data_IF_214233158146
#
_entry.id   IF_214233158146
#
_cell.length_a   1.000
_cell.length_b   1.000
_cell.length_c   1.000
_cell.angle_alpha   90.00
_cell.angle_beta   90.00
_cell.angle_gamma   90.00
#
_symmetry.space_group_name_H-M   'P 1'
#
loop_
_entity.id
_entity.type
_entity.pdbx_description
1 polymer ?
#
# COMPACT_ATOMS: atom_id res chain seq x y z
N UNK A 1 -3.85 23.88 62.88
CA UNK A 1 -4.16 24.69 61.84
C UNK A 1 -3.05 25.14 60.47
N UNK A 2 -2.11 23.51 59.95
CA UNK A 2 -3.01 23.42 58.68
C UNK A 2 -2.29 25.05 57.65
N UNK A 3 -1.42 24.27 56.64
CA UNK A 3 -1.30 25.08 55.21
C UNK A 3 -0.27 25.56 55.47
N UNK A 4 0.80 25.40 53.98
CA UNK A 4 0.93 24.70 53.14
C UNK A 4 2.12 25.10 52.23
N UNK A 5 3.33 23.89 52.94
CA UNK A 5 4.47 23.76 51.99
C UNK A 5 3.75 23.05 50.47
N UNK A 6 3.60 23.49 49.47
CA UNK A 6 3.39 22.52 48.31
C UNK A 6 3.38 24.59 47.17
N UNK A 7 5.01 24.53 46.70
CA UNK A 7 5.14 25.03 45.55
C UNK A 7 6.43 24.79 44.82
N UNK A 8 7.28 23.57 45.19
CA UNK A 8 7.95 23.17 44.67
C UNK A 8 8.71 22.09 44.19
N UNK A 9 7.65 21.17 43.52
CA UNK A 9 7.60 19.72 42.79
C UNK A 9 7.04 19.39 41.61
N UNK A 10 5.96 20.52 41.20
CA UNK A 10 5.63 20.06 40.15
C UNK A 10 6.40 20.74 38.70
N UNK A 11 7.95 21.08 38.58
CA UNK A 11 8.09 22.09 37.45
C UNK A 11 9.36 20.86 36.85
N UNK A 12 9.61 19.82 37.89
CA UNK A 12 10.87 18.72 37.25
C UNK A 12 10.23 17.38 37.08
N UNK A 13 9.20 17.26 36.43
CA UNK A 13 8.72 16.40 35.87
C UNK A 13 8.01 16.20 34.55
N UNK A 14 8.06 17.04 33.58
CA UNK A 14 8.07 17.82 32.21
C UNK A 14 8.66 18.21 31.47
N UNK A 15 10.24 17.68 32.33
CA UNK A 15 11.59 18.13 31.23
C UNK A 15 12.11 16.57 31.43
N UNK A 16 11.69 15.81 31.36
CA UNK A 16 12.96 14.57 32.13
C UNK A 16 12.11 13.58 30.67
N UNK A 17 11.28 14.03 29.86
CA UNK A 17 11.66 13.20 28.18
C UNK A 17 12.55 13.03 27.35
N UNK A 18 13.35 14.46 27.31
CA UNK A 18 13.76 14.95 26.38
C UNK A 18 15.76 14.69 26.41
N UNK A 19 15.38 13.82 27.47
CA UNK A 19 17.14 13.67 27.93
C UNK A 19 17.56 11.62 27.50
N UNK A 20 17.05 11.01 26.25
CA UNK A 20 18.74 10.31 26.03
C UNK A 20 19.21 10.70 24.70
N UNK A 21 20.57 11.86 24.28
CA UNK A 21 21.31 11.55 22.78
C UNK A 21 21.52 10.63 22.82
N UNK A 22 21.51 9.32 22.29
CA UNK A 22 22.19 8.86 21.73
C UNK A 22 22.97 9.09 20.30
N UNK A 23 24.58 9.97 20.78
CA UNK A 23 25.17 10.40 19.80
C UNK A 23 25.51 9.48 18.42
N UNK A 24 24.85 9.79 16.92
CA UNK A 24 25.08 8.68 15.94
C UNK A 24 24.41 8.35 14.96
N UNK A 25 22.90 8.18 15.37
CA UNK A 25 22.08 8.07 14.30
C UNK A 25 21.55 9.30 13.93
N UNK A 26 21.56 9.10 12.82
CA UNK A 26 20.13 10.83 11.52
C UNK A 26 18.98 9.84 11.92
N UNK A 27 18.43 11.04 12.60
CA UNK A 27 17.12 10.85 12.86
C UNK A 27 16.03 10.06 11.63
N UNK A 28 16.09 9.08 11.37
CA UNK A 28 15.29 8.48 10.66
C UNK A 28 13.47 8.40 10.70
N UNK A 29 12.47 8.80 9.85
CA UNK A 29 11.34 8.75 10.08
C UNK A 29 10.38 7.48 10.46
N UNK A 30 9.27 7.89 11.69
CA UNK A 30 9.10 6.59 11.90
C UNK A 30 7.90 6.74 10.82
N UNK A 31 7.51 5.25 10.69
CA UNK A 31 5.90 5.26 9.73
C UNK A 31 5.23 4.75 10.75
N UNK A 32 4.07 4.41 10.55
CA UNK A 32 2.86 3.75 10.91
C UNK A 32 2.51 3.34 10.14
N UNK A 33 2.26 1.85 10.22
CA UNK A 33 1.71 0.55 8.97
C UNK A 33 0.96 0.25 9.40
N UNK A 34 -0.35 0.00 8.62
CA UNK A 34 -1.47 -0.63 9.15
C UNK A 34 -1.62 -2.37 8.73
N UNK A 35 -0.85 -3.31 9.46
CA UNK A 35 -0.74 -4.79 9.13
C UNK A 35 -2.32 -5.24 8.81
N UNK A 36 -3.27 -5.41 9.76
CA UNK A 36 -4.42 -5.71 10.05
C UNK A 36 -5.49 -5.38 10.80
N UNK A 37 -6.93 -4.85 10.00
CA UNK A 37 -7.95 -4.80 10.58
C UNK A 37 -8.34 -5.86 11.32
N UNK A 38 -8.82 -6.38 12.77
CA UNK A 38 -9.81 -7.40 13.08
C UNK A 38 -10.62 -6.68 13.40
N UNK A 39 -11.97 -7.55 13.00
CA UNK A 39 -13.26 -7.37 13.12
C UNK A 39 -13.97 -7.01 14.64
N UNK A 40 -14.68 -7.02 14.84
CA UNK A 40 -15.31 -6.59 16.52
C UNK A 40 -15.42 -8.14 16.92
N UNK A 41 -14.73 -7.95 18.21
CA UNK A 41 -15.08 -9.17 19.30
C UNK A 41 -13.97 -10.43 18.80
N UNK A 42 -13.61 -10.02 17.65
CA UNK A 42 -12.44 -11.18 17.19
C UNK A 42 -10.73 -10.68 17.82
N UNK A 43 -10.40 -11.81 18.21
CA UNK A 43 -9.15 -11.66 18.98
C UNK A 43 -7.79 -11.94 17.81
N UNK A 44 -6.81 -11.35 18.15
CA UNK A 44 -5.14 -11.48 17.64
C UNK A 44 -4.52 -11.40 18.84
N UNK A 45 -3.34 -12.76 18.51
CA UNK A 45 -2.50 -12.97 19.24
C UNK A 45 -0.80 -12.12 18.21
N UNK A 46 -0.04 -11.78 19.35
CA UNK A 46 1.08 -10.88 18.96
C UNK A 46 2.24 -12.11 19.27
N UNK A 47 3.23 -12.21 19.28
CA UNK A 47 4.38 -12.83 19.83
C UNK A 47 5.64 -11.74 20.13
N UNK A 48 5.93 -11.67 20.74
CA UNK A 48 6.63 -10.62 21.72
C UNK A 48 8.16 -11.36 21.60
N UNK A 49 9.21 -10.39 21.37
CA UNK A 49 10.72 -11.08 21.49
C UNK A 49 10.74 -11.88 23.15
N UNK A 50 12.36 -12.57 23.08
CA UNK A 50 12.43 -13.35 24.01
C UNK A 50 11.97 -13.41 25.37
N UNK A 51 11.20 -13.87 26.27
CA UNK A 51 10.44 -13.88 27.54
C UNK A 51 9.71 -13.18 27.79
N UNK A 52 8.98 -12.37 26.59
CA UNK A 52 7.64 -11.46 26.82
C UNK A 52 6.57 -12.01 26.57
N UNK A 53 6.30 -13.33 26.17
CA UNK A 53 5.38 -14.13 25.47
C UNK A 53 4.43 -13.77 24.46
N UNK A 54 3.21 -13.94 24.76
CA UNK A 54 1.96 -13.84 23.90
C UNK A 54 1.55 -12.89 24.17
N UNK A 55 1.22 -11.53 23.32
CA UNK A 55 -0.43 -10.73 24.14
C UNK A 55 -1.62 -11.06 23.16
N UNK A 56 -2.80 -11.52 23.89
CA UNK A 56 -3.95 -11.45 22.85
C UNK A 56 -4.60 -10.14 23.46
N UNK A 57 -5.17 -9.53 21.86
CA UNK A 57 -6.19 -8.53 21.94
C UNK A 57 -7.06 -8.32 21.50
N UNK A 58 -8.59 -7.42 21.24
CA UNK A 58 -9.12 -7.12 20.76
C UNK A 58 -10.36 -6.08 20.50
N UNK A 59 -10.47 -5.55 19.71
CA UNK A 59 -11.26 -4.32 19.64
C UNK A 59 -12.84 -4.33 20.13
N UNK A 60 -12.77 -3.36 21.28
CA UNK A 60 -14.36 -3.44 21.47
C UNK A 60 -14.18 -1.69 21.32
N UNK A 61 -15.61 -1.19 21.26
CA UNK A 61 -16.10 -0.06 21.07
C UNK A 61 -15.68 1.05 21.91
N UNK A 62 -14.98 0.57 22.75
CA UNK A 62 -15.11 1.58 24.22
C UNK A 62 -13.34 1.76 24.09
N UNK A 63 -12.16 0.69 23.14
CA UNK A 63 -10.81 0.09 23.44
C UNK A 63 -10.36 -0.93 23.31
N UNK A 64 -9.21 -0.94 23.12
CA UNK A 64 -8.49 -1.57 22.81
C UNK A 64 -8.24 -2.94 24.15
N UNK A 65 -9.23 -3.86 24.37
CA UNK A 65 -8.66 -4.81 25.16
C UNK A 65 -7.63 -5.77 25.34
N UNK A 66 -6.48 -5.86 26.03
CA UNK A 66 -5.42 -6.51 25.89
C UNK A 66 -5.23 -7.31 27.51
N UNK A 67 -5.24 -8.64 27.43
CA UNK A 67 -4.87 -9.26 28.72
C UNK A 67 -6.38 -9.40 30.05
N UNK A 68 -7.10 -8.85 29.64
CA UNK A 68 -7.97 -8.53 30.45
C UNK A 68 -8.64 -7.36 31.11
N UNK A 69 -7.70 -6.20 30.60
CA UNK A 69 -7.49 -4.86 30.45
C UNK A 69 -8.31 -4.50 29.52
N UNK A 70 -9.18 -3.24 29.52
CA UNK A 70 -9.53 -2.29 28.56
C UNK A 70 -8.46 -0.99 28.51
N UNK A 71 -8.40 -0.49 27.66
CA UNK A 71 -7.29 0.41 27.38
C UNK A 71 -7.88 1.45 25.95
N UNK A 72 -7.47 2.81 26.16
CA UNK A 72 -7.56 3.40 24.81
C UNK A 72 -6.95 3.00 23.59
N UNK A 73 -5.47 2.71 24.07
CA UNK A 73 -5.04 2.42 22.71
C UNK A 73 -3.54 1.05 23.78
N UNK A 74 -3.15 0.28 23.10
CA UNK A 74 -1.54 -0.70 23.86
C UNK A 74 -0.52 -0.14 22.82
N UNK A 75 0.26 -0.17 23.49
CA UNK A 75 1.53 -0.37 22.28
C UNK A 75 2.91 -1.03 23.22
N UNK A 76 3.58 -1.88 22.34
CA UNK A 76 5.01 -2.30 22.51
C UNK A 76 6.07 -1.82 21.92
N UNK A 77 6.83 -0.63 21.92
CA UNK A 77 7.96 -0.33 21.32
C UNK A 77 9.24 -1.19 21.31
N UNK A 78 8.66 -2.50 20.85
CA UNK A 78 10.19 -3.33 20.59
C UNK A 78 11.07 -3.42 19.59
N UNK A 79 12.25 -3.99 19.61
CA UNK A 79 13.04 -4.23 18.12
C UNK A 79 12.49 -5.05 17.43
N UNK A 80 11.15 -5.93 17.42
CA UNK A 80 10.30 -6.90 16.85
C UNK A 80 9.14 -7.39 17.00
N UNK A 81 8.05 -7.87 16.86
CA UNK A 81 7.03 -8.48 17.18
C UNK A 81 6.52 -9.58 15.92
N UNK A 82 5.78 -10.36 16.33
CA UNK A 82 5.40 -11.62 15.36
C UNK A 82 3.63 -11.18 14.97
N UNK A 83 3.09 -11.47 14.10
CA UNK A 83 1.65 -11.46 13.81
C UNK A 83 1.43 -12.39 12.86
N UNK A 84 0.35 -12.85 12.96
CA UNK A 84 -0.03 -14.25 12.06
C UNK A 84 1.38 -14.80 10.87
N UNK A 85 2.50 -15.31 12.28
CA UNK A 85 3.89 -16.13 11.52
C UNK A 85 4.47 -15.06 11.50
N UNK A 86 4.11 -13.85 10.94
CA UNK A 86 5.06 -12.80 10.42
C UNK A 86 5.48 -12.19 11.33
N UNK A 87 7.41 -12.13 11.27
CA UNK A 87 8.04 -11.12 11.91
C UNK A 87 8.11 -9.90 11.17
N UNK A 88 7.99 -8.47 11.69
CA UNK A 88 7.84 -6.95 11.33
C UNK A 88 8.89 -6.30 12.62
N UNK A 89 9.80 -5.52 12.15
CA UNK A 89 10.75 -4.92 12.65
C UNK A 89 10.05 -3.61 13.39
N UNK A 90 10.56 -3.00 14.32
CA UNK A 90 10.08 -1.74 15.36
C UNK A 90 8.89 -2.47 16.14
N UNK A 91 8.46 -1.56 16.61
CA UNK A 91 7.28 -1.51 17.39
C UNK A 91 5.65 -2.55 16.91
N UNK A 92 4.45 -2.28 17.98
CA UNK A 92 3.43 -2.56 17.49
C UNK A 92 2.39 -1.33 18.46
N UNK A 93 1.36 -1.04 17.82
CA UNK A 93 0.63 -0.03 18.30
C UNK A 93 -1.12 -0.95 17.60
N UNK A 94 -1.53 -1.39 19.32
CA UNK A 94 -2.78 -1.63 18.92
C UNK A 94 -4.10 -0.38 19.37
N UNK A 95 -5.16 -0.16 17.93
CA UNK A 95 -5.98 1.08 18.30
C UNK A 95 -7.59 0.62 18.06
N UNK A 96 -8.72 0.64 18.87
CA UNK A 96 -9.87 0.54 18.37
C UNK A 96 -10.52 1.53 17.77
N UNK A 97 -11.08 1.47 16.35
CA UNK A 97 -11.89 2.39 15.21
C UNK A 97 -13.10 1.54 15.43
N UNK A 98 -14.40 2.80 15.36
CA UNK A 98 -15.75 1.55 15.62
C UNK A 98 -15.60 0.22 16.07
N UNK A 99 -15.28 -0.44 16.71
CA UNK A 99 -15.21 -1.52 17.24
C UNK A 99 -13.99 -2.96 16.64
N UNK A 100 -13.51 -2.12 15.37
CA UNK A 100 -12.55 -2.67 14.78
C UNK A 100 -10.93 -2.50 15.71
N UNK A 101 -10.29 -3.53 15.66
CA UNK A 101 -9.00 -3.31 15.84
C UNK A 101 -8.05 -3.11 14.94
N UNK A 102 -7.17 -1.99 15.10
CA UNK A 102 -6.18 -1.71 14.38
C UNK A 102 -4.74 -2.24 14.81
N UNK A 103 -4.19 -3.41 14.09
CA UNK A 103 -2.73 -3.79 14.27
C UNK A 103 -1.76 -2.86 13.33
N UNK A 104 -0.98 -2.40 14.20
CA UNK A 104 -0.41 -0.71 13.20
C UNK A 104 1.08 -0.97 13.78
N UNK A 105 1.92 -1.23 12.64
CA UNK A 105 3.60 -1.42 13.01
C UNK A 105 4.35 0.39 13.13
N UNK A 106 5.06 0.15 14.09
CA UNK A 106 5.68 1.32 14.16
C UNK A 106 7.40 0.88 13.85
N UNK A 107 7.48 1.59 12.56
CA UNK A 107 8.53 0.98 11.88
C UNK A 107 9.55 2.12 11.19
N UNK A 108 10.80 2.51 11.13
CA UNK A 108 11.46 3.33 10.68
C UNK A 108 11.56 2.82 9.38
N UNK A 109 11.64 4.33 8.50
CA UNK A 109 11.12 4.40 7.15
C UNK A 109 11.95 3.56 6.28
N UNK A 110 13.79 3.27 7.11
CA UNK A 110 14.98 2.83 6.03
C UNK A 110 14.48 1.24 6.10
N UNK A 111 13.98 0.84 7.47
CA UNK A 111 13.89 -0.50 8.09
C UNK A 111 12.53 -1.17 7.23
N UNK A 112 11.61 -0.41 7.12
CA UNK A 112 10.27 -0.76 6.26
C UNK A 112 10.46 -0.89 4.77
N UNK A 113 11.81 0.00 3.98
CA UNK A 113 11.61 -0.07 2.81
C UNK A 113 12.44 -1.83 3.00
N UNK A 114 13.42 -2.29 3.53
CA UNK A 114 14.07 -3.71 3.31
C UNK A 114 12.63 -4.68 3.14
N UNK A 115 11.75 -4.30 4.03
CA UNK A 115 10.37 -5.60 3.67
C UNK A 115 9.32 -4.73 2.37
N UNK A 116 9.44 -4.05 2.04
CA UNK A 116 8.87 -3.29 0.88
C UNK A 116 9.65 -4.07 -0.53
N UNK A 117 10.88 -4.04 -0.29
CA UNK A 117 11.67 -3.42 -1.88
C UNK A 117 11.51 -5.38 -2.87
N UNK A 118 11.64 -5.98 -1.37
CA UNK A 118 11.69 -7.98 -1.97
C UNK A 118 10.56 -7.94 -2.27
N UNK A 119 9.42 -7.21 -2.24
CA UNK A 119 8.06 -7.93 -2.17
C UNK A 119 7.79 -6.90 -3.50
N UNK A 120 8.27 -6.07 -4.13
CA UNK A 120 7.83 -5.15 -5.20
C UNK A 120 9.03 -5.36 -6.54
N UNK A 121 10.26 -6.01 -6.12
CA UNK A 121 11.09 -6.20 -6.92
C UNK A 121 11.97 -7.09 -6.83
N UNK A 122 12.05 -7.90 -7.90
CA UNK A 122 12.89 -9.07 -7.64
C UNK A 122 13.94 -9.30 -7.84
N UNK A 123 14.86 -9.83 -6.88
CA UNK A 123 16.32 -9.92 -6.35
C UNK A 123 17.67 -9.55 -7.46
N UNK A 124 16.61 -10.42 -8.94
CA UNK A 124 17.54 -10.85 -10.07
C UNK A 124 17.81 -9.57 -10.60
N UNK A 125 17.07 -8.03 -10.86
CA UNK A 125 16.82 -6.89 -11.26
C UNK A 125 18.09 -6.25 -11.05
N UNK A 126 18.97 -5.99 -11.99
CA UNK A 126 19.98 -4.75 -12.01
C UNK A 126 19.86 -3.98 -10.68
N UNK A 127 21.16 -3.46 -10.27
CA UNK A 127 21.40 -2.87 -8.84
C UNK A 127 20.72 -1.73 -9.02
N UNK A 128 21.29 -0.96 -10.15
CA UNK A 128 20.06 0.65 -10.24
C UNK A 128 18.69 0.80 -10.49
N UNK A 129 18.18 -0.85 -11.17
CA UNK A 129 16.70 -0.41 -10.78
C UNK A 129 16.52 -0.77 -9.26
N UNK A 130 17.00 -2.05 -8.77
CA UNK A 130 16.70 -1.66 -7.39
C UNK A 130 17.02 -0.53 -6.39
N UNK A 131 18.11 0.20 -6.80
CA UNK A 131 17.86 1.53 -6.10
C UNK A 131 17.24 2.36 -6.37
N UNK A 132 16.35 2.58 -7.93
CA UNK A 132 15.55 3.36 -8.35
C UNK A 132 14.02 3.10 -7.57
N UNK A 133 13.80 1.45 -7.75
CA UNK A 133 12.64 1.50 -6.77
C UNK A 133 12.81 1.69 -5.22
N UNK A 134 14.16 1.61 -4.57
CA UNK A 134 13.94 2.00 -3.31
C UNK A 134 13.40 3.69 -3.37
N UNK A 135 14.54 4.35 -4.15
CA UNK A 135 14.09 5.80 -3.98
C UNK A 135 12.49 6.11 -4.42
N UNK A 136 11.67 5.36 -5.66
CA UNK A 136 10.62 5.22 -5.88
C UNK A 136 9.62 5.05 -4.84
N UNK A 137 9.86 3.87 -3.78
CA UNK A 137 8.98 3.38 -2.29
C UNK A 137 9.08 3.97 -1.52
N UNK A 138 10.34 4.82 -1.12
CA UNK A 138 10.38 5.73 0.24
C UNK A 138 9.84 7.15 -0.44
N UNK A 139 9.60 7.53 -1.41
CA UNK A 139 8.89 8.81 -1.78
C UNK A 139 7.58 8.41 -1.67
N UNK A 140 6.92 7.05 -2.08
CA UNK A 140 5.46 6.63 -2.17
C UNK A 140 5.07 7.01 -0.56
N UNK A 141 6.22 6.39 0.65
CA UNK A 141 5.76 6.37 2.11
C UNK A 141 6.22 8.01 2.70
N UNK A 142 6.90 8.59 2.41
CA UNK A 142 7.24 10.21 2.58
C UNK A 142 5.86 11.06 2.11
N UNK A 143 5.29 10.83 0.72
CA UNK A 143 4.24 11.56 0.38
C UNK A 143 3.07 11.02 0.83
N UNK A 144 2.55 9.65 1.62
CA UNK A 144 1.63 9.53 2.31
C UNK A 144 1.75 9.83 3.94
N UNK A 145 2.81 10.29 5.11
CA UNK A 145 2.85 10.49 6.11
C UNK A 145 1.46 11.45 6.39
N UNK A 146 0.78 10.59 7.42
CA UNK A 146 -0.30 11.85 7.55
C UNK A 146 -0.22 11.82 9.50
N UNK A 147 0.40 12.90 10.31
CA UNK A 147 0.34 12.61 11.73
C UNK A 147 -1.21 12.22 12.04
N UNK A 148 -2.33 12.73 11.67
CA UNK A 148 -3.89 13.15 12.07
C UNK A 148 -4.58 11.92 11.62
N UNK A 149 -4.10 11.09 10.79
CA UNK A 149 -4.33 9.75 10.79
C UNK A 149 -3.76 8.53 11.96
N UNK A 150 -5.40 7.54 12.19
CA UNK A 150 -4.21 6.57 12.77
C UNK A 150 -2.70 6.05 12.33
N UNK A 151 -2.82 5.46 11.32
CA UNK A 151 -1.72 5.22 10.12
C UNK A 151 -1.24 6.24 9.45
N UNK A 152 -0.11 5.76 8.69
CA UNK A 152 0.73 6.46 7.31
C UNK A 152 -0.02 5.75 6.12
N UNK A 153 0.56 4.54 5.95
CA UNK A 153 0.75 3.58 5.29
C UNK A 153 -0.37 2.19 5.62
N UNK A 154 -0.27 1.23 4.97
CA UNK A 154 -1.18 -0.06 4.51
C UNK A 154 -0.30 -1.13 3.84
N UNK A 155 0.08 -2.53 4.60
CA UNK A 155 0.61 -3.69 3.56
C UNK A 155 0.21 -4.07 2.63
N UNK A 156 -0.77 -3.69 2.17
CA UNK A 156 -1.71 -4.15 1.17
C UNK A 156 -0.83 -3.42 -0.60
N UNK A 157 -1.54 -3.70 -1.67
CA UNK A 157 -1.10 -3.11 -2.99
C UNK A 157 -2.13 -1.91 -3.16
N UNK A 158 -2.92 -1.71 -2.29
CA UNK A 158 -3.21 -0.10 -1.90
C UNK A 158 -2.39 0.64 -1.85
N UNK A 159 -1.40 0.47 -0.94
CA UNK A 159 -0.32 1.31 -0.45
C UNK A 159 0.94 0.54 -0.89
N UNK A 160 1.98 -0.32 -0.41
CA UNK A 160 2.85 -1.29 -0.89
C UNK A 160 2.72 -2.24 -0.60
N UNK A 161 2.85 -3.33 -1.12
CA UNK A 161 3.43 -5.03 -0.42
C UNK A 161 4.40 -4.80 0.69
N UNK A 162 4.14 -5.59 1.88
CA UNK A 162 4.68 -5.21 3.51
C UNK A 162 4.95 -6.19 3.87
N UNK A 163 6.29 -7.24 3.20
CA UNK A 163 6.23 -8.74 3.99
C UNK A 163 6.87 -8.87 5.27
N UNK A 164 7.54 -7.97 5.90
CA UNK A 164 8.20 -7.77 7.28
C UNK A 164 9.61 -8.54 7.00
N UNK A 165 10.03 -8.53 8.19
CA UNK A 165 11.72 -9.46 8.44
C UNK A 165 12.12 -10.35 7.40
N UNK A 166 11.63 -11.34 6.96
CA UNK A 166 11.93 -12.35 6.41
C UNK A 166 12.46 -12.50 5.09
N UNK A 167 12.15 -11.61 4.96
CA UNK A 167 12.56 -11.44 2.91
C UNK A 167 13.56 -10.50 2.68
N UNK A 168 14.06 -9.99 3.50
CA UNK A 168 15.10 -9.27 3.38
C UNK A 168 16.57 -9.73 2.80
N UNK A 169 16.98 -9.46 1.79
CA UNK A 169 18.47 -9.65 1.01
C UNK A 169 19.06 -8.55 1.14
N UNK A 170 20.48 -9.23 1.36
CA UNK A 170 21.49 -8.37 0.72
C UNK A 170 21.44 -7.01 -0.45
N UNK A 171 21.18 -7.39 -1.72
CA UNK A 171 20.95 -6.86 -2.46
C UNK A 171 19.89 -5.81 -2.76
N UNK A 172 19.01 -5.85 -1.72
CA UNK A 172 17.51 -4.97 -1.81
C UNK A 172 18.03 -4.23 -0.61
N UNK A 173 18.81 -4.27 0.40
CA UNK A 173 19.94 -3.89 1.68
C UNK A 173 20.38 -3.18 1.23
N UNK A 174 21.41 -3.16 0.23
CA UNK A 174 22.34 -2.48 -0.21
C UNK A 174 21.77 -1.16 -1.16
N UNK A 175 20.71 -1.87 -2.06
CA UNK A 175 19.99 -0.77 -2.77
C UNK A 175 19.05 0.37 -2.31
N UNK A 176 18.47 -0.08 -0.95
CA UNK A 176 17.93 0.75 0.24
C UNK A 176 18.82 1.74 0.92
N UNK A 177 19.89 0.95 1.28
CA UNK A 177 20.88 1.66 2.30
C UNK A 177 21.55 2.74 1.05
N UNK A 178 21.98 2.52 -0.28
CA UNK A 178 22.73 3.09 -1.22
C UNK A 178 21.87 4.52 -1.74
N UNK A 179 20.82 4.18 -1.14
CA UNK A 179 19.69 5.45 -1.30
C UNK A 179 19.37 5.97 -0.69
N UNK A 180 19.33 5.68 0.81
CA UNK A 180 19.08 6.30 1.89
C UNK A 180 18.78 8.03 2.04
N UNK A 181 17.41 8.40 1.92
CA UNK A 181 16.89 9.67 2.17
C UNK A 181 16.88 10.43 0.66
N UNK A 182 16.93 10.04 -0.27
CA UNK A 182 16.70 10.49 -1.43
C UNK A 182 15.30 9.81 -1.69
N UNK A 183 14.44 11.11 -2.17
CA UNK A 183 13.11 11.45 -2.83
C UNK A 183 12.94 11.72 -3.63
N UNK A 184 12.02 11.39 -4.94
CA UNK A 184 11.68 12.24 -5.98
C UNK A 184 10.79 13.34 -5.79
N UNK A 185 10.76 14.80 -5.89
CA UNK A 185 10.65 16.07 -5.55
C UNK A 185 9.63 16.71 -6.82
N UNK A 186 8.47 17.21 -6.69
CA UNK A 186 8.06 18.38 -7.71
C UNK A 186 7.62 19.72 -7.14
N UNK A 187 8.31 21.08 -7.86
CA UNK A 187 7.76 21.86 -7.05
C UNK A 187 8.08 21.56 -5.09
N UNK A 188 9.27 21.76 -4.63
CA UNK A 188 10.35 21.34 -3.34
C UNK A 188 9.02 20.01 -2.52
N UNK A 189 7.92 19.44 -2.91
CA UNK A 189 7.18 18.64 -2.30
C UNK A 189 7.61 16.94 -3.20
N UNK A 190 7.22 16.12 -1.91
CA UNK A 190 7.79 14.21 -2.86
C UNK A 190 6.26 14.43 -3.07
N UNK A 191 6.69 13.50 -4.24
CA UNK A 191 5.66 13.35 -5.69
C UNK A 191 4.88 12.12 -4.77
N UNK A 192 3.58 12.06 -5.52
CA UNK A 192 3.02 10.67 -5.52
C UNK A 192 3.71 9.75 -6.49
N UNK A 193 4.72 8.94 -6.21
CA UNK A 193 5.56 7.75 -6.72
C UNK A 193 5.06 6.53 -7.06
N UNK A 194 3.75 6.96 -8.03
CA UNK A 194 3.04 5.55 -8.61
C UNK A 194 4.17 4.88 -9.37
N UNK A 195 4.04 3.27 -9.55
CA UNK A 195 5.09 2.18 -9.72
C UNK A 195 4.00 1.28 -10.49
N UNK A 196 4.69 0.41 -11.31
CA UNK A 196 3.52 -0.90 -11.80
C UNK A 196 4.75 -2.09 -12.18
N UNK A 197 4.10 -3.14 -12.51
CA UNK A 197 4.74 -3.72 -12.85
C UNK A 197 5.74 -3.77 -14.61
N UNK A 198 4.73 -4.19 -15.43
CA UNK A 198 5.07 -3.67 -16.88
C UNK A 198 3.89 -2.50 -17.71
N UNK A 199 4.77 -1.92 -18.16
CA UNK A 199 3.88 -0.66 -18.99
C UNK A 199 2.94 -1.50 -19.89
N UNK A 200 3.52 -2.59 -20.41
CA UNK A 200 3.02 -2.98 -22.33
C UNK A 200 3.33 -1.89 -23.44
N UNK A 201 4.42 -1.14 -22.90
CA UNK A 201 5.41 -0.50 -24.34
C UNK A 201 5.09 0.93 -23.50
N UNK A 202 3.97 1.58 -22.74
CA UNK A 202 3.69 2.88 -22.81
C UNK A 202 2.98 3.15 -21.18
N UNK A 203 3.44 4.24 -20.87
CA UNK A 203 3.25 4.65 -19.39
C UNK A 203 1.80 4.82 -19.87
N UNK A 204 0.67 5.21 -18.48
CA UNK A 204 -0.48 5.83 -18.49
C UNK A 204 0.03 7.23 -17.76
N UNK A 205 -1.27 8.08 -18.03
CA UNK A 205 -1.26 9.40 -17.39
C UNK A 205 -1.81 9.01 -15.60
N UNK A 206 -1.79 10.19 -14.71
CA UNK A 206 -2.46 9.64 -13.79
C UNK A 206 -3.85 10.49 -13.56
N UNK A 207 -4.23 11.28 -14.69
CA UNK A 207 -5.70 11.40 -14.87
C UNK A 207 -6.49 10.46 -15.77
N UNK A 208 -5.40 9.21 -16.41
CA UNK A 208 -6.38 8.53 -17.22
C UNK A 208 -6.31 7.23 -15.98
N UNK A 209 -6.09 7.05 -14.77
CA UNK A 209 -6.34 6.29 -13.98
C UNK A 209 -6.64 6.58 -12.08
N UNK A 210 -6.72 8.02 -12.37
CA UNK A 210 -7.39 8.26 -10.98
C UNK A 210 -7.62 9.27 -10.87
N UNK A 211 -8.09 9.89 -11.97
CA UNK A 211 -8.91 10.80 -12.43
C UNK A 211 -7.94 12.69 -12.43
N UNK A 212 -6.99 12.34 -11.71
CA UNK A 212 -6.17 14.05 -11.56
C UNK A 212 -5.04 13.79 -12.53
N UNK A 213 -5.07 14.75 -13.23
CA UNK A 213 -4.14 14.78 -13.70
C UNK A 213 -2.38 15.44 -12.45
N UNK A 214 -1.58 15.01 -13.18
CA UNK A 214 -0.20 15.68 -12.76
C UNK A 214 1.06 15.57 -13.58
N UNK A 215 1.59 16.74 -13.36
CA UNK A 215 2.74 17.06 -14.47
C UNK A 215 3.46 15.87 -15.12
N UNK A 216 3.73 15.24 -13.57
CA UNK A 216 4.93 14.47 -13.22
C UNK A 216 4.39 12.99 -13.90
N UNK A 217 2.84 12.88 -13.66
CA UNK A 217 2.85 11.20 -14.48
C UNK A 217 2.19 11.49 -15.44
N UNK A 218 2.63 11.81 -16.48
CA UNK A 218 2.08 11.65 -18.22
C UNK A 218 2.47 10.48 -19.08
N UNK A 219 1.77 10.11 -20.15
CA UNK A 219 2.01 8.97 -20.96
C UNK A 219 3.30 9.05 -21.55
N UNK A 220 3.92 8.17 -21.30
CA UNK A 220 5.44 7.96 -22.61
C UNK A 220 5.39 6.81 -23.05
N UNK A 221 6.41 6.80 -24.12
CA UNK A 221 6.46 5.23 -24.44
C UNK A 221 7.78 4.91 -23.60
N UNK A 222 7.35 3.38 -23.49
CA UNK A 222 8.64 2.65 -22.96
C UNK A 222 9.20 1.42 -23.67
N UNK A 223 10.07 1.31 -24.44
CA UNK A 223 10.70 0.48 -24.88
C UNK A 223 11.70 -0.77 -24.29
N UNK A 224 11.35 -0.63 -23.50
CA UNK A 224 12.36 -2.18 -22.52
C UNK A 224 11.31 -2.57 -22.06
N UNK A 225 9.87 -2.15 -22.10
CA UNK A 225 8.68 -3.09 -21.54
C UNK A 225 8.80 -4.00 -22.50
N UNK A 226 9.92 -5.27 -22.24
CA UNK A 226 9.86 -6.44 -23.37
C UNK A 226 9.76 -7.84 -22.57
N UNK A 227 9.42 -7.92 -21.43
CA UNK A 227 9.47 -9.09 -21.01
C UNK A 227 8.69 -10.24 -20.97
N UNK A 228 9.09 -11.32 -20.34
CA UNK A 228 8.27 -12.71 -20.98
C UNK A 228 6.85 -12.57 -20.91
N UNK A 229 6.12 -11.76 -19.62
CA UNK A 229 5.04 -11.46 -19.46
C UNK A 229 4.07 -10.47 -20.06
N UNK A 230 4.95 -9.75 -21.18
CA UNK A 230 4.25 -8.58 -21.63
C UNK A 230 3.49 -8.72 -22.13
N UNK A 231 2.96 -9.89 -22.61
CA UNK A 231 2.09 -10.11 -23.47
C UNK A 231 1.01 -10.98 -22.95
N UNK A 232 -0.35 -11.59 -22.72
CA UNK A 232 -1.00 -11.92 -22.33
C UNK A 232 -2.12 -11.82 -23.06
N UNK A 233 -3.02 -13.33 -22.29
CA UNK A 233 -4.15 -13.93 -23.45
C UNK A 233 -5.22 -14.62 -22.21
N UNK A 234 -6.34 -14.24 -22.35
CA UNK A 234 -7.31 -14.70 -21.21
C UNK A 234 -8.80 -14.49 -21.49
N UNK A 235 -9.35 -15.74 -21.05
CA UNK A 235 -11.06 -15.70 -21.09
C UNK A 235 -11.67 -14.53 -20.18
N UNK A 236 -12.54 -14.18 -20.78
CA UNK A 236 -13.34 -13.20 -19.74
C UNK A 236 -14.74 -13.58 -20.02
N UNK A 237 -15.40 -14.92 -18.83
CA UNK A 237 -16.55 -15.19 -18.92
C UNK A 237 -17.67 -14.27 -18.68
N UNK A 238 -19.06 -14.26 -19.08
CA UNK A 238 -20.40 -13.18 -18.89
C UNK A 238 -20.42 -13.21 -17.50
N UNK A 239 -20.33 -14.38 -16.88
CA UNK A 239 -20.45 -14.50 -15.46
C UNK A 239 -19.68 -13.01 -14.90
N UNK A 240 -18.40 -13.54 -14.62
CA UNK A 240 -17.65 -12.63 -14.37
C UNK A 240 -17.78 -11.32 -14.01
N UNK A 241 -17.80 -11.07 -16.06
CA UNK A 241 -18.33 -9.74 -16.95
C UNK A 241 -19.63 -8.74 -15.75
N UNK A 242 -20.60 -9.87 -15.68
CA UNK A 242 -21.75 -9.58 -15.00
C UNK A 242 -21.38 -8.84 -13.58
N UNK A 243 -20.76 -9.89 -12.52
CA UNK A 243 -20.16 -9.53 -11.20
C UNK A 243 -19.36 -8.49 -11.26
N UNK A 244 -18.59 -8.19 -12.42
CA UNK A 244 -17.72 -7.11 -12.21
C UNK A 244 -18.44 -5.66 -12.41
N UNK A 245 -19.76 -5.92 -13.65
CA UNK A 245 -20.46 -4.61 -13.20
C UNK A 245 -21.42 -4.25 -12.25
N UNK A 246 -21.59 -5.26 -10.99
CA UNK A 246 -22.57 -5.60 -10.49
C UNK A 246 -21.57 -4.66 -9.08
N UNK A 247 -20.72 -5.38 -8.96
CA UNK A 247 -19.67 -4.67 -8.10
C UNK A 247 -19.28 -3.56 -8.41
N UNK A 248 -19.29 -2.53 -9.21
CA UNK A 248 -19.47 -0.95 -9.73
C UNK A 248 -20.85 -0.46 -9.27
N UNK A 249 -21.55 -0.96 -9.01
CA UNK A 249 -23.01 -0.55 -9.05
C UNK A 249 -23.53 -0.67 -9.92
N UNK A 250 -23.57 -1.61 -11.35
CA UNK A 250 -24.39 -0.96 -12.73
C UNK A 250 -24.99 -2.47 -12.67
N UNK A 251 -25.64 -2.76 -13.30
CA UNK A 251 -27.04 -3.53 -13.61
C UNK A 251 -26.65 -3.99 -15.34
N UNK A 252 -26.24 -5.56 -15.77
CA UNK A 252 -26.22 -5.89 -16.88
C UNK A 252 -27.37 -5.67 -17.67
N UNK A 253 -27.56 -5.34 -18.65
CA UNK A 253 -28.50 -4.95 -20.04
C UNK A 253 -29.09 -5.90 -21.34
N UNK A 254 -28.35 -6.95 -21.02
CA UNK A 254 -28.43 -8.02 -22.07
C UNK A 254 -29.71 -8.63 -22.86
N UNK A 255 -29.57 -8.84 -24.00
CA UNK A 255 -30.80 -9.40 -24.74
C UNK A 255 -30.37 -9.31 -25.96
N UNK A 256 -29.17 -9.31 -26.97
CA UNK A 256 -28.45 -9.53 -28.50
C UNK A 256 -27.86 -8.65 -28.72
N UNK A 257 -26.85 -8.93 -29.60
CA UNK A 257 -25.43 -9.20 -29.98
C UNK A 257 -24.59 -8.59 -29.15
N UNK A 258 -24.66 -7.74 -28.30
CA UNK A 258 -23.77 -6.34 -27.49
C UNK A 258 -23.38 -7.43 -26.40
N UNK A 259 -22.90 -8.36 -25.37
CA UNK A 259 -22.99 -9.09 -25.17
C UNK A 259 -21.86 -9.00 -24.31
N UNK A 260 -20.46 -9.30 -25.45
CA UNK A 260 -18.71 -9.21 -25.50
C UNK A 260 -18.26 -7.72 -25.02
N UNK A 261 -17.30 -7.49 -24.61
CA UNK A 261 -16.21 -6.69 -24.06
C UNK A 261 -16.09 -5.60 -25.52
N UNK A 262 -16.79 -4.78 -25.91
CA UNK A 262 -16.38 -3.81 -26.96
C UNK A 262 -15.61 -2.48 -26.93
N UNK A 263 -14.46 -2.10 -26.69
CA UNK A 263 -12.96 -0.77 -26.67
C UNK A 263 -14.12 -0.24 -27.26
N UNK A 264 -14.91 1.39 -27.11
CA UNK A 264 -15.35 2.46 -27.97
C UNK A 264 -14.37 3.36 -28.09
N UNK A 265 -13.11 3.18 -27.25
CA UNK A 265 -11.98 4.85 -27.18
C UNK A 265 -10.82 4.19 -26.35
N UNK A 266 -10.48 4.69 -26.99
CA UNK A 266 -8.55 4.47 -26.28
C UNK A 266 -8.60 5.91 -25.70
N UNK A 267 -7.21 5.98 -24.42
CA UNK A 267 -7.08 6.80 -23.71
C UNK A 267 -5.69 7.30 -24.57
N UNK A 268 -4.47 8.47 -24.35
CA UNK A 268 -3.60 8.72 -24.81
C UNK A 268 -2.55 7.71 -24.63
N UNK A 269 -2.46 7.15 -23.53
CA UNK A 269 -1.52 5.76 -23.34
C UNK A 269 -2.46 4.03 -23.99
N UNK A 270 -2.97 4.95 -24.93
CA UNK A 270 -3.75 3.11 -25.87
C UNK A 270 -4.40 2.74 -24.63
N UNK A 271 -4.62 2.64 -23.38
CA UNK A 271 -5.72 1.96 -22.59
C UNK A 271 -7.34 2.18 -22.45
N UNK A 272 -8.14 1.09 -22.32
CA UNK A 272 -9.31 1.25 -22.82
C UNK A 272 -9.79 2.96 -21.85
N UNK A 273 -10.92 3.36 -22.76
CA UNK A 273 -11.13 4.63 -22.25
C UNK A 273 -12.76 4.61 -22.59
N UNK A 274 -13.31 3.99 -23.05
CA UNK A 274 -14.42 3.70 -23.08
C UNK A 274 -14.64 2.55 -23.67
N UNK A 275 -15.44 1.50 -22.41
CA UNK A 275 -15.97 0.27 -22.75
C UNK A 275 -17.54 -0.08 -22.82
N UNK A 276 -18.22 -0.78 -24.04
CA UNK A 276 -19.62 -1.37 -23.82
C UNK A 276 -19.44 -2.70 -23.58
N UNK A 277 -20.09 -3.04 -22.50
CA UNK A 277 -19.84 -4.86 -21.22
C UNK A 277 -21.43 -4.88 -21.11
N UNK A 278 -22.17 -5.82 -21.53
CA UNK A 278 -23.24 -6.73 -21.45
C UNK A 278 -24.59 -5.72 -21.48
N UNK A 279 -23.97 -4.29 -23.11
CA UNK A 279 -25.25 -4.03 -22.93
C UNK A 279 -24.91 -2.04 -21.86
N UNK A 280 -23.78 -2.36 -21.43
CA UNK A 280 -23.71 -0.88 -19.86
C UNK A 280 -22.25 -0.66 -20.62
N UNK A 281 -22.30 0.87 -21.05
CA UNK A 281 -21.01 1.60 -21.22
C UNK A 281 -20.35 2.87 -20.14
N UNK A 282 -19.22 2.19 -19.88
CA UNK A 282 -18.26 2.64 -18.82
C UNK A 282 -17.19 3.46 -19.69
N UNK A 283 -17.10 4.67 -18.95
CA UNK A 283 -15.93 5.44 -19.22
C UNK A 283 -14.94 6.49 -18.67
N UNK A 284 -14.19 7.00 -18.97
CA UNK A 284 -12.84 7.30 -18.48
C UNK A 284 -12.04 6.55 -17.18
N UNK A 285 -11.34 6.88 -16.04
CA UNK A 285 -10.70 5.81 -15.30
C UNK A 285 -11.58 4.43 -14.55
N UNK A 286 -12.91 4.57 -14.93
CA UNK A 286 -13.96 3.38 -14.20
C UNK A 286 -14.15 2.39 -14.73
N UNK A 287 -13.88 2.70 -16.88
CA UNK A 287 -13.34 1.90 -18.02
C UNK A 287 -12.72 1.00 -17.61
N UNK A 288 -11.58 1.65 -16.82
CA UNK A 288 -9.89 1.09 -17.12
C UNK A 288 -10.62 0.55 -15.48
N UNK A 289 -10.62 0.56 -14.04
CA UNK A 289 -10.95 0.07 -13.37
C UNK A 289 -12.15 -1.56 -13.24
N UNK A 290 -12.91 -1.22 -14.50
CA UNK A 290 -14.09 -2.34 -14.67
C UNK A 290 -12.76 -3.17 -15.17
N UNK A 291 -12.05 -3.03 -16.56
CA UNK A 291 -10.98 -4.09 -16.93
C UNK A 291 -10.34 -4.71 -16.26
N UNK A 292 -10.09 -4.63 -15.10
CA UNK A 292 -9.24 -5.26 -13.85
C UNK A 292 -10.20 -5.77 -12.82
N UNK A 293 -11.40 -5.10 -12.94
CA UNK A 293 -12.50 -6.16 -11.89
C UNK A 293 -12.62 -7.29 -13.22
N UNK A 294 -12.41 -7.05 -14.05
CA UNK A 294 -12.27 -8.89 -15.04
C UNK A 294 -11.42 -9.77 -14.72
N UNK A 295 -10.28 -9.25 -14.22
CA UNK A 295 -9.46 -9.90 -13.45
C UNK A 295 -8.06 -10.40 -14.93
N UNK A 296 -7.84 -8.81 -15.26
CA UNK A 296 -7.21 -8.77 -16.52
C UNK A 296 -5.93 -8.17 -15.75
N UNK A 297 -4.83 -8.58 -16.08
CA UNK A 297 -3.60 -7.59 -15.63
C UNK A 297 -3.11 -6.69 -16.33
N UNK A 298 -3.99 -5.52 -17.35
CA UNK A 298 -3.86 -4.38 -17.48
C UNK A 298 -5.29 -4.02 -17.90
N UNK A 299 -5.04 -2.75 -18.21
CA UNK A 299 -5.92 -2.04 -19.45
C UNK A 299 -5.71 -1.92 -20.43
N UNK A 300 -4.55 -2.18 -20.73
CA UNK A 300 -4.17 -2.04 -22.59
C UNK A 300 -3.98 -3.40 -23.12
N UNK A 301 -5.77 -3.54 -23.62
CA UNK A 301 -6.23 -4.56 -23.67
C UNK A 301 -7.09 -4.60 -25.33
N UNK A 302 -7.64 -5.35 -25.77
CA UNK A 302 -8.45 -5.73 -27.21
C UNK A 302 -8.96 -6.75 -26.94
N UNK A 303 -10.47 -6.89 -27.11
CA UNK A 303 -10.94 -8.03 -27.07
C UNK A 303 -11.59 -8.37 -28.40
N UNK A 304 -11.51 -9.67 -28.54
CA UNK A 304 -12.33 -10.90 -29.87
C UNK A 304 -13.72 -11.13 -28.90
N UNK A 305 -14.54 -10.88 -29.04
CA UNK A 305 -15.70 -11.46 -28.44
C UNK A 305 -15.24 -11.32 -27.07
N UNK A 306 -15.30 -12.96 -26.51
CA UNK A 306 -15.08 -12.66 -24.57
C UNK A 306 -13.58 -13.18 -24.59
N UNK A 307 -12.91 -13.03 -25.85
CA UNK A 307 -11.41 -13.67 -25.50
C UNK A 307 -10.53 -12.23 -25.33
N UNK A 308 -9.57 -11.63 -24.78
CA UNK A 308 -8.58 -10.57 -24.17
C UNK A 308 -7.02 -10.28 -24.49
N UNK A 309 -6.79 -10.09 -25.17
CA UNK A 309 -5.41 -10.03 -25.76
C UNK A 309 -5.02 -8.47 -25.22
N UNK A 310 -3.75 -8.91 -24.45
CA UNK A 310 -3.66 -7.28 -23.30
C UNK A 310 -1.65 -7.57 -23.61
N UNK A 311 -1.47 -6.42 -23.19
CA UNK A 311 0.20 -6.54 -22.69
C UNK A 311 0.38 -5.35 -21.20
N UNK A 312 1.63 -5.46 -20.73
CA UNK A 312 1.75 -4.97 -19.80
C UNK A 312 1.17 -5.70 -18.13
N UNK A 313 1.39 -5.31 -17.11
CA UNK A 313 0.48 -5.46 -16.15
C UNK A 313 0.65 -4.52 -14.98
N UNK A 314 -0.33 -4.44 -14.26
CA UNK A 314 -0.73 -3.16 -13.33
C UNK A 314 -1.34 -2.08 -13.73
N UNK A 315 -1.35 -0.74 -13.04
CA UNK A 315 -2.33 0.42 -13.41
C UNK A 315 -1.94 1.48 -14.55
N UNK A 316 -0.11 1.04 -14.68
CA UNK A 316 0.31 1.86 -15.67
C UNK A 316 1.09 1.30 -16.81
#
# INVERSE_FOLDING_TARGET
MSHGLKGALLACLLLLVWLLPSRGQKEDLLLRVLLKEVPEGQEVSLLLPEGQGTVRARGEAQGVWVEGRLQPFWEFPGPYFRLDGRTYRGGVRLLAQEGRLLVVNQVLLEDYLLGVLPAEMPEGFPQEALKAQAVVARTFAVNRLNPRAPYDLCASEICQVYLGLAVETPRHTEAVRGTRGKVLSYQGRAISALYHADSGGMTAGSEEVFQKALPYLRPRPDPYARGPKSQWQLSVSPERAAAALRAMGRTPQAGSPGDSPVVLERSASGRVWRLRLLGVEVQGPEAQRLVRNLGLPSALVEFRGWQAEGRGAGHG
#
